data_IF_613580313679
#
_entry.id   IF_613580313679
#
_cell.length_a   1.000
_cell.length_b   1.000
_cell.length_c   1.000
_cell.angle_alpha   90.00
_cell.angle_beta   90.00
_cell.angle_gamma   90.00
#
_symmetry.space_group_name_H-M   'P 1'
#
loop_
_entity.id
_entity.type
_entity.pdbx_description
1 polymer ?
#
# COMPACT_ATOMS: atom_id res chain seq x y z
N UNK A 1 28.45 2.16 -10.04
CA UNK A 1 29.13 3.34 -10.33
C UNK A 1 28.53 4.52 -11.05
N UNK A 2 27.98 5.34 -10.42
CA UNK A 2 27.40 6.58 -11.30
C UNK A 2 28.87 6.83 -12.54
N UNK A 3 28.07 7.21 -13.22
CA UNK A 3 28.94 7.35 -14.43
C UNK A 3 28.87 8.95 -14.65
N UNK A 4 30.34 9.39 -14.22
CA UNK A 4 30.26 11.22 -14.14
C UNK A 4 30.87 11.47 -15.37
N UNK A 5 30.15 12.52 -15.94
CA UNK A 5 30.37 13.11 -17.00
C UNK A 5 31.20 14.39 -16.67
N UNK A 6 31.89 14.72 -17.40
CA UNK A 6 32.34 16.22 -17.00
C UNK A 6 32.39 17.15 -18.87
N UNK A 7 32.52 18.41 -18.68
CA UNK A 7 33.05 19.16 -19.43
C UNK A 7 33.33 20.69 -19.09
N UNK A 8 33.93 21.28 -20.30
CA UNK A 8 34.49 22.89 -20.06
C UNK A 8 33.88 23.10 -21.17
N UNK A 9 33.55 24.53 -21.09
CA UNK A 9 33.22 25.48 -21.92
C UNK A 9 33.39 26.72 -21.78
N UNK A 10 33.13 27.39 -22.91
CA UNK A 10 33.18 28.75 -22.51
C UNK A 10 31.52 29.52 -23.12
N UNK A 11 30.58 30.02 -22.24
CA UNK A 11 29.15 29.93 -22.21
C UNK A 11 29.19 31.27 -22.90
N UNK A 12 30.03 32.59 -23.75
CA UNK A 12 29.55 33.78 -24.23
C UNK A 12 29.83 32.87 -26.05
N UNK A 13 31.09 32.05 -25.82
CA UNK A 13 31.14 31.24 -27.56
C UNK A 13 30.81 30.01 -27.70
N UNK A 14 29.98 29.55 -26.78
CA UNK A 14 29.44 28.00 -26.73
C UNK A 14 30.42 26.99 -27.46
N UNK A 15 32.03 27.17 -27.38
CA UNK A 15 32.81 26.77 -27.21
C UNK A 15 33.41 25.88 -25.68
N UNK A 16 34.01 24.63 -26.75
CA UNK A 16 34.60 23.64 -25.15
C UNK A 16 34.58 22.12 -25.42
N UNK A 17 34.71 21.45 -24.74
CA UNK A 17 34.93 20.04 -24.89
C UNK A 17 34.02 19.23 -23.29
N UNK A 18 33.50 18.26 -24.43
CA UNK A 18 32.89 16.93 -22.71
C UNK A 18 33.25 15.60 -23.01
N UNK A 19 33.09 14.91 -22.17
CA UNK A 19 33.44 13.37 -22.22
C UNK A 19 32.72 12.96 -22.60
N UNK A 20 32.18 11.73 -23.22
CA UNK A 20 31.22 11.20 -23.92
C UNK A 20 30.26 10.64 -22.73
N UNK A 21 30.48 10.75 -21.56
CA UNK A 21 29.34 10.40 -20.31
C UNK A 21 28.83 11.75 -20.21
N UNK A 22 29.44 13.22 -20.61
CA UNK A 22 28.62 13.74 -19.85
C UNK A 22 27.25 14.26 -20.94
N UNK A 23 27.51 13.97 -22.69
CA UNK A 23 26.83 14.18 -23.14
C UNK A 23 25.70 12.79 -23.07
N UNK A 24 26.14 11.92 -22.85
CA UNK A 24 24.98 10.60 -22.54
C UNK A 24 24.52 11.24 -21.57
N UNK A 25 24.73 11.34 -20.10
CA UNK A 25 23.98 11.79 -19.11
C UNK A 25 22.39 12.82 -19.35
N UNK A 26 23.05 13.94 -20.44
CA UNK A 26 22.16 14.76 -20.89
C UNK A 26 21.25 14.32 -22.26
N UNK A 27 21.71 12.97 -22.80
CA UNK A 27 20.57 12.78 -23.76
C UNK A 27 21.15 12.67 -24.62
N UNK A 28 21.94 13.25 -25.38
CA UNK A 28 22.38 13.57 -26.19
C UNK A 28 23.50 12.55 -26.64
N UNK A 29 23.96 12.82 -28.11
CA UNK A 29 24.31 12.02 -29.01
C UNK A 29 25.98 12.87 -28.66
N UNK A 30 27.18 11.55 -28.60
CA UNK A 30 28.48 11.74 -28.58
C UNK A 30 28.88 12.56 -29.47
N UNK A 31 29.83 13.41 -29.03
CA UNK A 31 30.40 13.85 -30.12
C UNK A 31 29.44 15.28 -30.65
N UNK A 32 28.04 15.47 -30.39
CA UNK A 32 27.06 16.55 -30.45
C UNK A 32 27.93 17.76 -30.35
N UNK A 33 28.22 19.12 -31.34
CA UNK A 33 28.57 20.34 -31.14
C UNK A 33 28.26 20.93 -30.09
N UNK A 34 28.94 21.79 -29.09
CA UNK A 34 28.62 22.24 -27.90
C UNK A 34 28.00 23.72 -28.15
N UNK A 35 28.14 24.18 -29.22
CA UNK A 35 26.59 25.20 -29.67
C UNK A 35 25.47 24.57 -29.39
N UNK A 36 25.19 23.77 -29.95
CA UNK A 36 24.08 22.63 -30.42
C UNK A 36 23.38 22.41 -28.74
N UNK A 37 24.39 22.09 -28.15
CA UNK A 37 23.82 21.42 -26.48
C UNK A 37 23.49 22.30 -25.95
N UNK A 38 24.94 23.29 -25.11
CA UNK A 38 25.02 24.27 -24.42
C UNK A 38 24.07 25.65 -24.46
N UNK A 39 22.97 25.89 -23.83
CA UNK A 39 21.83 27.01 -23.95
C UNK A 39 20.60 26.43 -24.60
N UNK A 40 20.92 25.54 -25.56
CA UNK A 40 19.83 24.67 -26.40
C UNK A 40 18.67 23.35 -25.67
N UNK A 41 19.16 22.57 -24.31
CA UNK A 41 18.81 22.15 -23.66
C UNK A 41 17.66 21.50 -24.05
N UNK A 42 18.00 20.46 -25.36
CA UNK A 42 16.79 19.93 -26.20
C UNK A 42 16.00 18.76 -25.58
N UNK A 43 16.48 18.00 -24.66
CA UNK A 43 16.06 16.75 -23.81
C UNK A 43 15.79 17.26 -22.45
N UNK A 44 16.03 18.34 -21.95
CA UNK A 44 15.51 18.60 -20.52
C UNK A 44 14.30 19.41 -20.65
N UNK A 45 13.52 18.74 -19.32
CA UNK A 45 12.21 19.10 -19.00
C UNK A 45 11.87 20.42 -19.43
N UNK A 46 10.77 20.99 -19.52
CA UNK A 46 10.53 22.22 -19.62
C UNK A 46 10.85 23.26 -18.53
N UNK A 47 10.47 22.95 -17.38
CA UNK A 47 10.16 23.47 -16.14
C UNK A 47 11.91 23.48 -15.49
N UNK A 48 12.37 22.72 -15.67
CA UNK A 48 13.68 22.24 -15.62
C UNK A 48 14.97 23.22 -16.41
N UNK A 49 14.38 23.59 -17.80
CA UNK A 49 15.22 24.68 -18.59
C UNK A 49 15.14 25.61 -18.24
N UNK A 50 14.13 26.50 -17.77
CA UNK A 50 13.79 27.83 -17.29
C UNK A 50 14.63 28.21 -16.43
N UNK A 51 14.82 27.18 -15.19
CA UNK A 51 16.31 26.96 -14.38
C UNK A 51 18.01 27.34 -14.83
N UNK A 52 17.81 26.47 -15.94
CA UNK A 52 19.17 26.55 -16.48
C UNK A 52 19.22 27.94 -17.32
N UNK A 53 18.59 28.08 -18.13
CA UNK A 53 18.55 29.06 -18.75
C UNK A 53 18.59 30.89 -17.95
N UNK A 54 18.10 30.67 -16.63
CA UNK A 54 18.00 31.50 -15.95
C UNK A 54 19.42 31.97 -14.89
N UNK A 55 20.07 30.61 -14.78
CA UNK A 55 21.78 30.72 -14.14
C UNK A 55 22.27 31.31 -15.45
N UNK A 56 22.42 30.65 -16.34
CA UNK A 56 23.47 31.07 -17.35
C UNK A 56 23.06 33.08 -17.73
N UNK A 57 21.68 33.55 -17.71
CA UNK A 57 21.85 34.65 -17.58
C UNK A 57 22.48 35.41 -16.25
N UNK A 58 22.61 34.97 -15.15
CA UNK A 58 22.75 35.15 -13.67
C UNK A 58 24.03 35.35 -13.71
N UNK A 59 25.07 33.83 -14.56
CA UNK A 59 26.31 34.09 -14.99
C UNK A 59 26.63 34.85 -15.65
N UNK A 60 26.14 35.64 -16.62
CA UNK A 60 26.72 36.63 -17.46
C UNK A 60 26.68 37.88 -16.86
N UNK A 61 25.48 38.10 -16.07
CA UNK A 61 25.76 39.88 -15.18
C UNK A 61 26.38 40.03 -14.28
N UNK A 62 26.99 38.63 -13.76
CA UNK A 62 28.33 38.57 -12.62
C UNK A 62 27.15 38.40 -11.39
N UNK A 63 25.53 37.71 -11.32
CA UNK A 63 25.43 37.71 -10.42
C UNK A 63 25.27 36.39 -9.54
N UNK A 64 25.88 35.08 -10.57
CA UNK A 64 25.76 33.83 -9.99
C UNK A 64 27.57 33.54 -10.45
N UNK A 65 27.93 32.27 -9.72
CA UNK A 65 29.66 31.79 -9.99
C UNK A 65 29.10 29.90 -9.73
N UNK A 66 27.99 29.65 -9.43
CA UNK A 66 27.82 27.85 -9.61
C UNK A 66 26.47 27.74 -9.35
N UNK A 67 26.06 26.41 -9.57
CA UNK A 67 24.81 25.93 -10.07
C UNK A 67 24.99 24.67 -9.62
N UNK A 68 23.93 23.66 -8.33
CA UNK A 68 24.01 22.70 -8.24
C UNK A 68 22.53 22.18 -8.70
N UNK A 69 22.06 21.78 -9.23
CA UNK A 69 20.38 21.14 -9.59
C UNK A 69 20.44 19.48 -10.07
N UNK A 70 19.24 19.08 -9.69
CA UNK A 70 18.75 17.78 -10.39
C UNK A 70 17.93 18.39 -11.34
N UNK A 71 17.74 17.80 -12.96
CA UNK A 71 16.82 18.10 -13.87
C UNK A 71 16.72 16.35 -14.40
N UNK A 72 15.61 16.86 -14.80
CA UNK A 72 14.74 15.81 -15.47
C UNK A 72 15.25 15.72 -17.16
N UNK A 73 15.27 14.49 -17.36
CA UNK A 73 16.11 14.35 -18.77
C UNK A 73 15.32 13.26 -19.65
N UNK A 74 14.57 13.60 -20.88
CA UNK A 74 13.73 12.94 -21.61
C UNK A 74 14.63 12.12 -22.34
N UNK A 75 14.59 10.90 -22.62
CA UNK A 75 15.19 9.59 -23.17
C UNK A 75 14.43 9.43 -24.62
N UNK A 76 13.86 9.67 -24.93
CA UNK A 76 12.97 9.88 -26.38
C UNK A 76 11.69 8.57 -26.22
N UNK A 77 11.49 8.20 -24.78
CA UNK A 77 10.24 6.86 -24.77
C UNK A 77 9.30 7.53 -24.01
N UNK A 78 8.82 8.80 -24.03
CA UNK A 78 7.79 9.36 -22.67
C UNK A 78 8.66 9.06 -21.46
N UNK A 79 9.61 8.19 -21.07
CA UNK A 79 10.30 8.77 -19.65
C UNK A 79 11.46 9.68 -19.13
N UNK A 80 11.41 9.86 -18.39
CA UNK A 80 12.26 11.11 -17.91
C UNK A 80 13.56 10.31 -17.23
N UNK A 81 15.01 10.46 -17.37
CA UNK A 81 15.75 9.99 -16.50
C UNK A 81 16.31 11.34 -15.53
N UNK A 82 16.53 11.19 -14.26
CA UNK A 82 17.58 12.34 -13.38
C UNK A 82 18.43 12.40 -13.69
N UNK A 83 18.79 13.32 -13.88
CA UNK A 83 19.79 13.90 -14.06
C UNK A 83 21.21 14.92 -12.95
N UNK A 84 21.60 14.95 -12.00
CA UNK A 84 22.57 15.68 -11.10
C UNK A 84 23.36 16.60 -11.94
N UNK A 85 23.36 18.15 -12.26
CA UNK A 85 23.85 19.18 -12.83
C UNK A 85 25.00 19.78 -11.89
N UNK A 86 25.96 20.33 -12.02
CA UNK A 86 26.99 20.84 -11.11
C UNK A 86 27.75 21.45 -11.43
N UNK A 87 27.25 23.23 -12.04
CA UNK A 87 28.32 23.89 -12.96
C UNK A 87 28.92 25.02 -12.01
N UNK A 88 30.17 25.32 -12.17
CA UNK A 88 30.97 26.31 -11.72
C UNK A 88 31.55 27.02 -12.85
N UNK A 89 31.43 28.33 -12.48
CA UNK A 89 32.44 29.73 -12.90
C UNK A 89 34.08 29.14 -12.65
N UNK A 90 34.85 28.84 -13.68
CA UNK A 90 36.38 28.76 -13.88
C UNK A 90 36.97 30.37 -13.69
N UNK A 91 37.09 30.76 -14.74
CA UNK A 91 37.50 32.07 -15.07
C UNK A 91 35.87 33.48 -15.82
N UNK A 92 36.27 34.32 -15.46
CA UNK A 92 35.30 35.67 -15.62
C UNK A 92 35.74 36.94 -15.92
N UNK A 93 35.82 37.10 -17.19
CA UNK A 93 36.18 38.24 -18.26
C UNK A 93 35.32 38.42 -19.27
N UNK A 94 33.82 38.48 -18.99
CA UNK A 94 33.04 39.06 -19.84
C UNK A 94 33.51 40.12 -20.73
N UNK A 95 34.25 41.07 -20.58
CA UNK A 95 34.36 42.27 -21.61
C UNK A 95 35.76 41.60 -22.55
N UNK A 96 36.36 40.54 -22.27
CA UNK A 96 37.26 39.71 -23.27
C UNK A 96 36.66 39.06 -24.19
N UNK A 97 35.37 38.52 -23.64
CA UNK A 97 34.45 36.91 -24.26
C UNK A 97 34.71 36.17 -23.74
N UNK A 98 35.13 36.02 -22.91
CA UNK A 98 35.65 34.45 -21.51
C UNK A 98 34.68 34.30 -20.55
N UNK A 99 33.62 33.82 -20.78
CA UNK A 99 33.54 33.16 -19.04
C UNK A 99 33.53 31.34 -19.11
N UNK A 100 34.38 30.95 -18.76
CA UNK A 100 34.50 29.44 -18.52
C UNK A 100 33.67 28.92 -17.24
N UNK A 101 33.09 27.75 -17.95
CA UNK A 101 32.44 26.78 -16.92
C UNK A 101 33.06 25.84 -17.08
N UNK A 102 32.95 24.83 -15.61
CA UNK A 102 33.40 23.48 -15.36
C UNK A 102 31.76 23.08 -14.78
N UNK A 103 31.40 22.17 -15.69
CA UNK A 103 30.27 20.70 -15.41
C UNK A 103 30.43 19.85 -15.20
N UNK A 104 29.87 19.31 -13.94
CA UNK A 104 29.80 17.96 -14.25
C UNK A 104 28.56 17.59 -13.78
N UNK A 105 28.09 16.13 -14.18
CA UNK A 105 26.65 15.92 -14.67
C UNK A 105 26.87 14.28 -14.45
N UNK A 106 25.58 13.82 -13.19
CA UNK A 106 25.95 11.99 -13.54
C UNK A 106 24.67 11.73 -13.09
N UNK A 107 23.67 10.18 -13.82
CA UNK A 107 22.86 9.56 -13.78
C UNK A 107 22.28 9.66 -12.22
N UNK A 108 21.70 10.01 -11.37
CA UNK A 108 21.10 9.94 -10.27
C UNK A 108 19.78 8.86 -10.54
N UNK A 109 18.96 8.73 -11.78
CA UNK A 109 17.92 7.56 -11.99
C UNK A 109 17.81 6.86 -10.62
N UNK A 110 19.00 5.68 -10.84
CA UNK A 110 18.63 4.75 -9.72
C UNK A 110 18.72 5.05 -8.31
N UNK A 111 19.17 6.07 -7.92
CA UNK A 111 19.27 6.78 -6.28
C UNK A 111 17.60 7.03 -6.40
N UNK A 112 16.86 7.84 -7.24
CA UNK A 112 15.93 7.83 -7.39
C UNK A 112 14.84 7.08 -6.84
N UNK A 113 14.67 6.10 -7.92
CA UNK A 113 14.01 4.78 -7.96
C UNK A 113 14.51 3.76 -6.65
N UNK A 114 15.52 4.11 -5.95
CA UNK A 114 15.64 3.20 -4.51
C UNK A 114 15.11 4.26 -3.58
N UNK A 115 15.07 5.61 -3.81
CA UNK A 115 14.93 6.35 -2.67
C UNK A 115 12.90 6.10 -3.11
N UNK A 116 12.58 6.24 -3.85
CA UNK A 116 11.08 5.75 -4.13
C UNK A 116 10.76 4.68 -3.50
N UNK A 117 11.26 3.76 -3.66
CA UNK A 117 10.84 2.12 -3.32
C UNK A 117 11.19 2.20 -2.02
N UNK A 118 12.05 2.90 -1.20
CA UNK A 118 12.14 3.11 0.03
C UNK A 118 10.87 3.99 0.70
N UNK A 119 10.67 4.40 0.35
CA UNK A 119 8.99 5.80 0.53
C UNK A 119 7.95 4.57 0.74
N UNK A 120 7.70 3.92 -0.47
CA UNK A 120 6.84 3.07 -0.63
C UNK A 120 6.91 1.61 0.08
N UNK A 121 8.29 1.54 0.35
CA UNK A 121 8.32 0.53 1.70
C UNK A 121 7.72 0.66 2.79
N UNK A 122 8.30 1.99 3.52
CA UNK A 122 8.26 2.96 4.95
C UNK A 122 6.48 2.60 4.94
N UNK A 123 6.02 3.74 3.99
CA UNK A 123 4.27 4.09 4.30
C UNK A 123 3.72 2.98 4.53
N UNK A 124 4.01 1.62 3.43
CA UNK A 124 3.16 0.22 3.77
C UNK A 124 3.52 -0.07 5.51
N UNK A 125 4.65 -0.12 5.37
CA UNK A 125 4.80 -1.00 7.08
C UNK A 125 4.40 0.47 8.06
N UNK A 126 4.42 1.45 8.08
CA UNK A 126 3.74 2.64 8.79
C UNK A 126 2.13 2.23 9.36
N UNK A 127 1.74 1.67 7.35
CA UNK A 127 0.29 1.77 7.85
C UNK A 127 -0.22 0.45 8.34
N UNK A 128 0.61 -0.55 8.02
CA UNK A 128 0.28 -1.74 8.62
C UNK A 128 0.42 -1.59 10.27
N UNK A 129 1.79 -1.55 10.71
CA UNK A 129 1.96 -1.27 12.48
C UNK A 129 0.45 -0.42 12.56
N UNK A 130 -0.05 0.76 12.23
CA UNK A 130 -1.45 0.94 12.72
C UNK A 130 -2.28 0.38 12.91
N UNK A 131 -2.91 -0.32 11.60
CA UNK A 131 -3.87 -1.41 11.58
C UNK A 131 -3.39 -2.49 12.47
N UNK A 132 -2.49 -3.46 12.82
CA UNK A 132 -1.92 -4.02 13.93
C UNK A 132 -2.39 -3.34 15.71
N UNK A 133 -1.92 -1.95 15.81
CA UNK A 133 -2.33 -1.18 16.55
C UNK A 133 -3.62 -1.19 17.32
N UNK A 134 -4.67 -0.37 16.01
CA UNK A 134 -5.79 -0.46 15.39
C UNK A 134 -6.54 -1.67 16.36
N UNK A 135 -6.15 -3.04 15.50
CA UNK A 135 -6.54 -4.62 15.82
C UNK A 135 -6.26 -5.03 17.45
N UNK A 136 -5.05 -4.68 17.98
CA UNK A 136 -4.82 -4.97 19.21
C UNK A 136 -6.15 -4.30 20.46
N UNK A 137 -6.39 -2.73 19.84
CA UNK A 137 -7.12 -1.90 20.94
C UNK A 137 -8.68 -2.28 20.69
N UNK A 138 -9.08 -2.90 19.23
CA UNK A 138 -10.11 -3.21 19.24
C UNK A 138 -10.53 -4.19 19.75
N UNK A 139 -9.67 -5.94 19.86
CA UNK A 139 -9.80 -6.82 20.56
C UNK A 139 -9.71 -6.69 22.11
N UNK A 140 -9.07 -6.21 22.23
CA UNK A 140 -8.57 -5.87 24.33
C UNK A 140 -10.04 -4.88 24.08
N UNK A 141 -11.32 -4.38 23.89
CA UNK A 141 -12.34 -4.02 23.95
C UNK A 141 -12.91 -5.10 23.84
N UNK A 142 -13.37 -5.92 22.90
CA UNK A 142 -14.28 -7.37 22.28
C UNK A 142 -14.16 -7.98 23.18
N UNK A 143 -12.86 -8.34 23.86
CA UNK A 143 -12.70 -9.52 24.95
C UNK A 143 -13.30 -9.01 26.29
N UNK A 144 -13.04 -7.45 26.67
CA UNK A 144 -13.46 -7.16 28.09
C UNK A 144 -14.74 -7.19 28.08
N UNK A 145 -15.34 -6.63 27.29
CA UNK A 145 -17.25 -6.25 27.25
C UNK A 145 -17.67 -7.45 27.77
N UNK A 146 -17.80 -9.27 26.96
CA UNK A 146 -17.98 -10.50 27.50
C UNK A 146 -17.94 -10.76 28.99
N UNK A 147 -15.83 -10.57 29.40
CA UNK A 147 -15.27 -10.56 30.75
C UNK A 147 -16.02 -10.09 32.02
N UNK A 148 -16.77 -8.69 31.60
CA UNK A 148 -16.95 -7.87 32.52
C UNK A 148 -18.65 -8.22 32.60
N UNK A 149 -19.44 -8.88 31.59
CA UNK A 149 -20.64 -9.75 32.08
C UNK A 149 -20.20 -11.02 32.51
N UNK A 150 -19.61 -11.94 32.52
CA UNK A 150 -19.35 -13.27 33.07
C UNK A 150 -19.17 -12.96 34.50
N UNK A 151 -18.25 -11.93 34.36
CA UNK A 151 -17.72 -11.61 36.25
C UNK A 151 -18.64 -10.72 36.71
N UNK A 152 -19.87 -10.29 36.32
CA UNK A 152 -20.60 -9.43 36.67
C UNK A 152 -21.69 -10.36 37.36
N UNK A 153 -22.41 -10.78 36.34
CA UNK A 153 -23.66 -12.00 36.14
C UNK A 153 -23.39 -12.60 37.28
N UNK A 154 -22.23 -13.50 37.14
CA UNK A 154 -21.24 -14.75 38.17
C UNK A 154 -21.44 -14.15 40.24
N UNK A 155 -21.13 -12.97 39.85
CA UNK A 155 -21.25 -12.05 41.40
C UNK A 155 -22.95 -12.07 41.49
N UNK A 156 -24.06 -12.01 40.95
CA UNK A 156 -25.28 -11.54 41.27
C UNK A 156 -25.55 -13.08 41.07
N UNK A 157 -25.09 -14.35 40.41
CA UNK A 157 -25.69 -15.35 41.04
C UNK A 157 -25.65 -15.91 41.96
N UNK A 158 -24.32 -15.40 43.02
CA UNK A 158 -24.02 -15.82 44.36
C UNK A 158 -25.09 -15.44 45.51
N UNK A 159 -25.70 -14.20 44.99
CA UNK A 159 -26.19 -13.55 45.76
C UNK A 159 -28.12 -13.52 45.76
N UNK A 160 -28.26 -13.93 44.86
CA UNK A 160 -29.46 -13.81 44.27
C UNK A 160 -30.35 -15.67 44.83
N UNK A 161 -31.63 -15.94 45.21
CA UNK A 161 -32.14 -16.54 45.68
C UNK A 161 -33.28 -17.31 44.99
N UNK A 162 -33.66 -16.20 44.15
CA UNK A 162 -34.53 -16.28 42.91
C UNK A 162 -34.18 -17.71 41.82
N UNK A 163 -35.09 -18.28 41.60
CA UNK A 163 -35.12 -19.48 40.72
C UNK A 163 -34.76 -18.88 39.12
N UNK A 164 -35.67 -18.19 38.99
CA UNK A 164 -35.90 -17.11 37.55
C UNK A 164 -35.15 -16.60 37.24
N UNK A 165 -34.08 -15.61 37.85
CA UNK A 165 -33.34 -14.59 38.03
C UNK A 165 -32.15 -15.55 38.09
N UNK A 166 -32.00 -16.88 38.56
CA UNK A 166 -30.67 -18.11 38.39
C UNK A 166 -30.55 -18.35 36.90
N UNK A 167 -31.70 -18.80 36.44
CA UNK A 167 -31.46 -19.00 34.92
C UNK A 167 -31.35 -17.82 34.20
N UNK A 168 -31.56 -17.05 34.24
CA UNK A 168 -31.85 -15.79 33.22
C UNK A 168 -30.14 -15.69 33.43
N UNK A 169 -29.49 -15.15 34.59
CA UNK A 169 -27.96 -14.85 35.18
C UNK A 169 -26.97 -16.10 34.44
N UNK A 170 -27.35 -17.49 34.82
CA UNK A 170 -26.74 -18.18 33.88
C UNK A 170 -26.33 -18.30 32.54
N UNK A 171 -27.92 -18.17 31.81
CA UNK A 171 -27.84 -18.15 30.47
C UNK A 171 -27.01 -16.79 29.75
N UNK A 172 -27.04 -15.62 30.65
CA UNK A 172 -25.75 -14.53 29.74
C UNK A 172 -24.38 -14.93 30.47
N UNK A 173 -24.27 -15.46 31.17
CA UNK A 173 -22.83 -16.12 31.47
C UNK A 173 -22.24 -17.27 30.64
N UNK A 174 -23.06 -18.25 29.86
CA UNK A 174 -23.15 -18.73 28.93
C UNK A 174 -22.69 -18.41 27.48
N UNK A 175 -23.80 -17.52 27.41
CA UNK A 175 -23.93 -16.31 26.19
C UNK A 175 -22.56 -16.11 25.80
N UNK A 176 -21.95 -15.04 27.01
CA UNK A 176 -20.58 -14.35 26.91
C UNK A 176 -19.46 -15.46 26.97
N UNK A 177 -19.75 -16.52 27.47
CA UNK A 177 -18.53 -17.58 27.67
C UNK A 177 -18.47 -18.11 26.09
N UNK A 178 -19.21 -18.94 25.49
CA UNK A 178 -19.45 -18.71 23.80
C UNK A 178 -18.90 -17.48 23.16
N UNK A 179 -19.02 -17.03 23.17
CA UNK A 179 -18.56 -15.35 22.44
C UNK A 179 -17.14 -15.14 22.81
N UNK A 180 -16.79 -15.59 24.27
CA UNK A 180 -14.80 -15.17 23.98
C UNK A 180 -14.17 -16.30 23.41
N UNK A 181 -14.50 -17.36 23.79
CA UNK A 181 -14.08 -18.15 23.02
C UNK A 181 -13.82 -18.84 21.46
N UNK A 182 -14.89 -17.87 21.05
CA UNK A 182 -15.00 -17.73 19.26
C UNK A 182 -14.16 -16.73 19.49
N UNK A 183 -14.13 -15.40 19.91
CA UNK A 183 -12.88 -14.33 19.14
C UNK A 183 -11.34 -14.92 20.01
N UNK A 184 -11.53 -15.72 20.79
CA UNK A 184 -10.16 -16.52 21.17
C UNK A 184 -9.57 -17.27 20.32
N UNK A 185 -10.59 -18.18 19.42
CA UNK A 185 -10.55 -19.10 18.18
C UNK A 185 -10.01 -18.48 17.04
N UNK A 186 -10.80 -16.83 16.70
CA UNK A 186 -10.13 -15.99 15.53
C UNK A 186 -9.24 -15.61 15.52
N UNK A 187 -8.67 -15.01 16.79
CA UNK A 187 -7.18 -14.52 17.08
C UNK A 187 -6.56 -15.31 16.87
N UNK A 188 -6.66 -17.25 17.25
CA UNK A 188 -5.49 -17.78 17.24
C UNK A 188 -5.58 -18.21 15.15
N UNK A 189 -6.56 -18.36 14.50
CA UNK A 189 -6.82 -18.79 13.42
C UNK A 189 -6.28 -17.14 12.46
N UNK A 190 -6.00 -16.12 12.71
CA UNK A 190 -5.58 -14.96 12.35
C UNK A 190 -3.83 -15.05 12.14
N UNK A 191 -3.26 -15.53 13.55
CA UNK A 191 -1.83 -16.03 14.04
C UNK A 191 -1.39 -16.99 13.00
N UNK A 192 -2.28 -17.98 12.80
CA UNK A 192 -1.91 -19.38 12.07
C UNK A 192 -1.57 -18.54 10.94
N UNK A 193 -2.60 -17.68 10.08
CA UNK A 193 -3.01 -17.19 8.71
C UNK A 193 -1.41 -16.08 8.77
N UNK A 194 -1.15 -15.26 9.54
CA UNK A 194 0.10 -14.46 9.28
C UNK A 194 1.07 -15.32 9.56
N UNK A 195 1.40 -16.07 10.12
CA UNK A 195 2.84 -17.12 10.25
C UNK A 195 2.90 -18.06 8.77
N UNK A 196 1.57 -17.87 8.41
CA UNK A 196 2.01 -18.97 7.39
C UNK A 196 1.56 -21.01 7.57
N UNK A 197 1.48 -20.84 8.75
CA UNK A 197 1.39 -22.07 9.44
C UNK A 197 -0.15 -22.64 9.55
N UNK A 198 -0.89 -22.10 8.60
CA UNK A 198 -2.25 -22.63 8.72
C UNK A 198 -2.92 -23.77 7.90
N UNK A 199 -2.73 -25.05 8.52
CA UNK A 199 -3.07 -26.48 7.91
C UNK A 199 -4.57 -26.41 7.60
N UNK A 200 -4.82 -26.83 6.14
CA UNK A 200 -5.78 -27.16 5.93
C UNK A 200 -6.50 -28.60 5.58
N UNK A 201 -7.39 -29.38 6.08
CA UNK A 201 -7.57 -30.55 6.12
C UNK A 201 -8.38 -30.47 4.72
N UNK A 202 -8.11 -30.65 3.86
CA UNK A 202 -8.76 -30.69 2.45
C UNK A 202 -9.60 -32.42 2.65
N UNK A 203 -10.85 -32.60 2.19
CA UNK A 203 -11.77 -33.47 1.98
C UNK A 203 -12.76 -33.11 0.94
N UNK A 204 -13.63 -34.51 0.22
CA UNK A 204 -14.46 -34.00 -0.31
C UNK A 204 -15.37 -33.76 -0.25
N UNK A 205 -16.35 -32.29 -0.77
CA UNK A 205 -17.59 -31.69 0.01
C UNK A 205 -18.87 -31.39 -0.98
N UNK A 206 -19.75 -31.88 -0.97
CA UNK A 206 -21.01 -31.24 -1.28
C UNK A 206 -21.56 -29.87 -0.56
N UNK A 207 -21.53 -28.78 -1.70
CA UNK A 207 -21.66 -27.64 -1.84
C UNK A 207 -23.01 -27.24 -1.17
N UNK A 208 -24.09 -28.41 -2.16
CA UNK A 208 -25.68 -28.17 -1.39
C UNK A 208 -25.92 -28.22 -0.33
N UNK A 209 -25.37 -29.68 0.14
CA UNK A 209 -25.45 -30.02 1.13
C UNK A 209 -25.13 -29.41 2.71
N UNK A 210 -23.75 -28.94 2.57
CA UNK A 210 -23.35 -28.22 2.97
C UNK A 210 -24.31 -26.62 3.47
N UNK A 211 -24.47 -26.09 2.11
CA UNK A 211 -25.52 -24.99 2.32
C UNK A 211 -26.75 -24.80 3.16
N UNK A 212 -27.11 -25.76 2.81
CA UNK A 212 -28.57 -26.03 3.31
C UNK A 212 -28.43 -26.61 5.01
N UNK A 213 -27.50 -27.43 5.39
CA UNK A 213 -26.68 -27.56 6.59
C UNK A 213 -26.83 -25.96 7.52
N UNK A 214 -25.95 -25.14 6.74
CA UNK A 214 -25.71 -24.07 7.60
C UNK A 214 -27.28 -23.09 7.67
N UNK A 215 -27.92 -22.88 6.20
CA UNK A 215 -29.16 -22.05 6.31
C UNK A 215 -30.15 -22.75 7.55
N UNK A 216 -30.34 -24.26 7.79
CA UNK A 216 -31.23 -24.86 8.54
C UNK A 216 -30.46 -24.73 10.19
N UNK A 217 -29.51 -24.34 10.18
CA UNK A 217 -28.93 -24.46 11.83
C UNK A 217 -29.06 -22.52 11.95
N UNK A 218 -28.84 -21.80 11.08
CA UNK A 218 -29.54 -20.03 11.35
C UNK A 218 -30.70 -20.13 11.18
N UNK A 219 -32.04 -20.89 10.96
CA UNK A 219 -33.25 -21.03 10.66
C UNK A 219 -33.63 -19.94 11.95
N UNK A 220 -33.69 -20.81 13.45
CA UNK A 220 -33.89 -19.83 14.95
C UNK A 220 -33.17 -18.48 14.89
N UNK A 221 -32.27 -18.49 14.44
CA UNK A 221 -31.26 -16.66 14.51
C UNK A 221 -32.53 -15.96 13.53
N UNK A 222 -32.97 -15.80 12.52
CA UNK A 222 -33.48 -15.32 10.98
C UNK A 222 -34.63 -14.63 12.26
N UNK A 223 -34.68 -12.98 11.89
CA UNK A 223 -36.15 -12.26 12.11
C UNK A 223 -37.51 -12.66 11.39
N UNK A 224 -38.56 -12.72 12.17
CA UNK A 224 -39.18 -13.08 10.94
C UNK A 224 -40.01 -11.96 9.35
N UNK A 225 -39.35 -11.00 9.79
CA UNK A 225 -39.13 -9.84 8.93
C UNK A 225 -38.23 -10.15 7.32
N UNK A 226 -37.10 -11.31 7.99
CA UNK A 226 -36.10 -11.89 6.77
C UNK A 226 -36.45 -12.91 6.68
N UNK A 227 -36.42 -13.32 4.93
CA UNK A 227 -36.20 -14.23 4.15
C UNK A 227 -34.86 -15.02 3.99
N UNK A 228 -34.35 -16.07 4.96
CA UNK A 228 -32.84 -16.51 4.32
C UNK A 228 -33.23 -17.71 3.36
N UNK A 229 -32.66 -17.74 2.17
CA UNK A 229 -33.04 -18.60 1.08
C UNK A 229 -31.93 -19.23 0.71
N UNK A 230 -31.49 -20.46 0.22
CA UNK A 230 -30.54 -21.10 -0.55
C UNK A 230 -30.40 -21.54 -2.35
N UNK A 231 -29.90 -20.46 -3.06
CA UNK A 231 -30.26 -20.45 -4.19
C UNK A 231 -29.34 -21.73 -4.49
N UNK A 232 -29.69 -23.04 -4.88
CA UNK A 232 -29.15 -23.93 -5.65
C UNK A 232 -28.80 -23.62 -7.54
N UNK A 233 -27.68 -23.70 -7.91
CA UNK A 233 -27.60 -23.31 -9.07
C UNK A 233 -27.66 -24.50 -10.03
N UNK A 234 -26.47 -26.04 -9.57
CA UNK A 234 -26.72 -27.19 -9.77
C UNK A 234 -27.28 -28.12 -9.09
N UNK A 235 -27.61 -29.49 -9.38
CA UNK A 235 -28.09 -30.65 -9.10
C UNK A 235 -26.98 -31.24 -7.92
N UNK A 236 -25.91 -31.70 -8.53
CA UNK A 236 -24.67 -31.60 -7.93
C UNK A 236 -23.39 -30.78 -7.92
N UNK A 237 -22.66 -30.30 -6.72
CA UNK A 237 -21.49 -30.08 -6.50
C UNK A 237 -20.86 -30.00 -5.60
N UNK A 238 -19.51 -30.69 -5.82
CA UNK A 238 -18.84 -31.07 -5.00
C UNK A 238 -17.22 -30.25 -5.19
N UNK A 239 -16.90 -29.94 -4.13
CA UNK A 239 -15.60 -29.23 -4.28
C UNK A 239 -14.54 -29.94 -2.73
N UNK A 240 -13.02 -29.90 -3.88
CA UNK A 240 -12.00 -30.22 -2.90
C UNK A 240 -11.51 -29.41 -1.88
N UNK A 241 -12.24 -29.35 -0.70
CA UNK A 241 -11.86 -28.32 0.61
C UNK A 241 -11.76 -28.79 1.70
N UNK A 242 -11.30 -27.51 2.87
CA UNK A 242 -11.66 -27.95 3.93
C UNK A 242 -12.76 -27.32 4.58
N UNK A 243 -13.95 -28.84 4.82
CA UNK A 243 -15.19 -28.44 5.11
C UNK A 243 -15.56 -27.34 6.68
N UNK A 244 -14.77 -27.59 7.42
CA UNK A 244 -14.82 -26.70 8.52
C UNK A 244 -14.62 -25.24 8.37
N UNK A 245 -13.88 -24.91 7.85
CA UNK A 245 -13.39 -23.30 7.01
C UNK A 245 -14.49 -23.05 6.37
N UNK A 246 -14.93 -23.90 5.10
CA UNK A 246 -16.46 -23.65 4.37
C UNK A 246 -17.77 -22.99 5.22
N UNK A 247 -17.71 -24.36 5.98
CA UNK A 247 -18.52 -23.89 6.69
C UNK A 247 -18.62 -22.13 7.56
N UNK A 248 -17.49 -22.18 7.93
CA UNK A 248 -16.87 -21.15 8.97
C UNK A 248 -17.53 -19.66 8.09
N UNK A 249 -16.60 -19.69 6.79
CA UNK A 249 -16.56 -18.76 6.08
C UNK A 249 -18.26 -18.31 5.94
N UNK A 250 -18.88 -18.92 5.72
CA UNK A 250 -20.44 -18.90 4.90
C UNK A 250 -21.29 -18.83 6.18
N UNK A 251 -21.10 -19.18 6.88
CA UNK A 251 -21.79 -18.68 8.38
C UNK A 251 -21.34 -17.41 8.82
N UNK A 252 -20.35 -17.09 9.10
CA UNK A 252 -20.13 -15.82 9.06
C UNK A 252 -19.92 -14.53 8.10
N UNK A 253 -20.42 -14.73 6.96
CA UNK A 253 -21.16 -13.80 5.76
C UNK A 253 -22.37 -14.21 6.06
N UNK A 254 -23.28 -15.24 6.79
CA UNK A 254 -24.86 -14.92 6.61
C UNK A 254 -24.73 -13.98 8.25
N UNK A 255 -24.52 -14.49 9.28
CA UNK A 255 -24.37 -13.75 10.32
C UNK A 255 -24.00 -12.43 10.40
N UNK A 256 -23.28 -11.65 9.76
CA UNK A 256 -22.84 -10.30 8.99
C UNK A 256 -24.30 -9.74 8.35
N UNK A 257 -24.82 -10.78 7.55
CA UNK A 257 -26.01 -10.63 6.32
C UNK A 257 -27.44 -10.06 7.26
N UNK A 258 -27.89 -11.34 8.00
CA UNK A 258 -28.54 -10.78 9.39
C UNK A 258 -28.57 -9.97 10.62
N UNK A 259 -27.31 -9.50 10.81
CA UNK A 259 -27.50 -8.88 11.73
C UNK A 259 -27.03 -7.05 11.08
N UNK A 260 -26.89 -6.89 9.66
CA UNK A 260 -27.48 -5.71 9.16
C UNK A 260 -28.72 -5.40 7.91
N UNK A 261 -29.27 -6.63 8.26
CA UNK A 261 -30.81 -6.67 7.47
C UNK A 261 -31.60 -6.74 8.18
N UNK A 262 -32.45 -5.66 8.16
CA UNK A 262 -33.96 -5.56 9.45
C UNK A 262 -34.78 -6.38 8.48
N UNK A 263 -35.11 -5.92 7.25
CA UNK A 263 -36.56 -6.90 6.57
C UNK A 263 -36.08 -7.06 4.68
N UNK A 264 -36.46 -8.03 3.82
CA UNK A 264 -36.17 -8.31 2.76
C UNK A 264 -36.03 -9.96 2.99
N UNK A 265 -34.56 -10.42 1.87
CA UNK A 265 -34.52 -11.42 1.42
C UNK A 265 -32.60 -11.70 1.42
N UNK A 266 -32.09 -12.72 2.01
CA UNK A 266 -30.35 -12.75 2.47
C UNK A 266 -30.52 -14.17 1.44
N UNK A 267 -30.01 -14.28 0.11
CA UNK A 267 -29.82 -15.03 -0.65
C UNK A 267 -28.30 -15.78 -0.42
N UNK A 268 -28.35 -16.99 -0.45
CA UNK A 268 -27.07 -17.42 -0.36
C UNK A 268 -27.23 -18.33 -1.79
N UNK A 269 -26.10 -18.64 -2.59
CA UNK A 269 -25.85 -19.30 -4.04
C UNK A 269 -24.59 -18.69 -4.16
N UNK A 270 -24.39 -19.38 -5.64
CA UNK A 270 -22.66 -19.92 -5.97
C UNK A 270 -23.40 -20.08 -7.64
N UNK A 271 -22.37 -19.39 -8.19
CA UNK A 271 -22.40 -19.20 -10.22
C UNK A 271 -20.95 -20.26 -10.22
N UNK A 272 -21.15 -21.02 -11.37
CA UNK A 272 -19.94 -21.63 -12.19
C UNK A 272 -19.00 -20.13 -13.03
#
# INVERSE_FOLDING_TARGET
YAKVGFAHFNIMTRDGYAQNTWYRNLGEKENTPMPQVIGVYSHVHPEDCAVLKQFVDQVKEGKATSLSKEVRINRGNGKYSWTSINVMVRDYRPQDGVIEMLCINYDITPLKETEQKLIIARDKAEELDRLKSAFLANMSHEIRTPLNSIVGFSSLLAETDDREERQEYIKIVETNNELLLQLVSDILDLSKIESGTFDFVRSDLDVNESCMKIIKSLEMKVPETVDLVFEKYMPDCHIYTDKNRFMQVITNFINNALKFTKQGTIALGYEQ
#
